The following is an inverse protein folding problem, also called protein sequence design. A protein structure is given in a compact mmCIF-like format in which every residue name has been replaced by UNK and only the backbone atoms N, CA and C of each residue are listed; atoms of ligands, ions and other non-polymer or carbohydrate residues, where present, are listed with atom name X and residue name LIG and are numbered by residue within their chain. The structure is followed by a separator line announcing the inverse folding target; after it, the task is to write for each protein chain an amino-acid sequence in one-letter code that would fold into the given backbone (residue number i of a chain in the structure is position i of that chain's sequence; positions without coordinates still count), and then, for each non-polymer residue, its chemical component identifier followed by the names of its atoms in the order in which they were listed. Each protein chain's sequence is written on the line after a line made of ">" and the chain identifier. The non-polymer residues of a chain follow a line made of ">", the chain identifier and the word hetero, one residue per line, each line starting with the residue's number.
data_IF_796587146035
#
_entry.id   IF_796587146035
#
_cell.length_a   1.000
_cell.length_b   1.000
_cell.length_c   1.000
_cell.angle_alpha   90.00
_cell.angle_beta   90.00
_cell.angle_gamma   90.00
#
_symmetry.space_group_name_H-M   'P 1'
#
loop_
_entity.id
_entity.type
_entity.pdbx_description
1 polymer ?
#
# COMPACT_ATOMS: atom_id res chain seq x y z
N UNK A 1 15.81 9.22 -35.54
CA UNK A 1 15.85 11.22 -35.12
C UNK A 1 15.07 11.28 -34.21
N UNK A 2 15.83 12.39 -33.24
CA UNK A 2 14.94 12.35 -31.90
C UNK A 2 13.57 13.03 -32.76
N UNK A 3 12.09 13.29 -32.48
CA UNK A 3 11.38 13.57 -33.03
C UNK A 3 11.38 15.51 -31.96
N UNK A 4 10.69 16.51 -33.11
CA UNK A 4 10.83 17.67 -32.85
C UNK A 4 10.48 18.19 -31.24
N UNK A 5 9.09 17.62 -30.87
CA UNK A 5 8.80 16.95 -29.28
C UNK A 5 9.74 16.91 -28.25
N UNK A 6 10.27 15.99 -28.45
CA UNK A 6 11.47 15.41 -27.80
C UNK A 6 12.61 16.69 -27.27
N UNK A 7 12.67 16.94 -28.88
CA UNK A 7 13.91 18.09 -28.56
C UNK A 7 13.89 19.50 -27.67
N UNK A 8 12.23 19.92 -27.60
CA UNK A 8 11.62 20.97 -27.29
C UNK A 8 11.72 20.84 -26.08
N UNK A 9 11.10 19.37 -25.37
CA UNK A 9 11.23 19.08 -23.95
C UNK A 9 13.06 19.09 -23.19
N UNK A 10 13.76 18.46 -23.88
CA UNK A 10 15.07 19.26 -23.29
C UNK A 10 15.89 20.15 -23.68
N UNK A 11 15.04 21.17 -24.14
CA UNK A 11 15.51 22.99 -24.49
C UNK A 11 14.51 23.65 -23.25
N UNK A 12 13.88 22.93 -22.54
CA UNK A 12 12.86 23.39 -21.53
C UNK A 12 13.89 24.12 -20.27
N UNK A 13 13.97 24.90 -19.63
CA UNK A 13 14.13 24.98 -18.26
C UNK A 13 12.98 25.17 -17.28
N UNK A 14 12.43 24.16 -16.25
CA UNK A 14 11.34 24.19 -15.68
C UNK A 14 11.68 25.24 -14.76
N UNK A 15 10.80 26.48 -15.36
CA UNK A 15 10.39 27.45 -13.92
C UNK A 15 9.60 27.22 -13.00
N UNK A 16 9.59 26.71 -12.07
CA UNK A 16 8.70 26.74 -10.75
C UNK A 16 8.48 28.39 -10.49
N UNK A 17 6.98 28.85 -9.93
CA UNK A 17 6.53 29.85 -10.07
C UNK A 17 4.97 29.21 -9.06
N UNK A 18 4.89 30.78 -8.30
CA UNK A 18 3.89 30.56 -7.52
C UNK A 18 2.54 31.57 -8.14
N UNK A 19 1.09 30.93 -8.48
CA UNK A 19 0.11 31.54 -9.09
C UNK A 19 -0.35 32.24 -8.16
N UNK A 20 -0.83 33.22 -8.62
CA UNK A 20 -1.77 34.14 -8.06
C UNK A 20 -2.91 33.62 -7.60
N UNK A 21 -3.19 34.27 -6.38
CA UNK A 21 -4.89 33.87 -5.88
C UNK A 21 -5.88 33.78 -7.13
N UNK A 22 -5.73 34.57 -8.19
CA UNK A 22 -6.49 35.00 -8.91
C UNK A 22 -6.47 33.71 -10.01
N UNK A 23 -5.95 32.45 -9.50
CA UNK A 23 -5.51 31.70 -10.95
C UNK A 23 -4.81 32.49 -11.86
N UNK A 24 -4.08 33.43 -12.23
CA UNK A 24 -3.31 33.80 -13.11
C UNK A 24 -1.36 33.93 -12.28
N UNK A 25 -0.84 34.05 -14.16
CA UNK A 25 0.70 34.20 -14.03
C UNK A 25 1.40 34.94 -14.95
N UNK A 26 1.84 36.05 -14.34
CA UNK A 26 2.64 37.20 -15.50
C UNK A 26 3.77 37.27 -15.92
N UNK A 27 3.75 36.24 -16.92
CA UNK A 27 5.48 36.29 -17.69
C UNK A 27 5.51 37.19 -18.53
N UNK A 28 6.60 38.06 -18.81
CA UNK A 28 7.04 38.64 -19.50
C UNK A 28 6.14 40.57 -19.68
N UNK A 29 5.37 40.40 -19.12
CA UNK A 29 4.56 41.26 -18.62
C UNK A 29 2.83 40.89 -19.59
N UNK A 30 3.33 39.78 -20.28
CA UNK A 30 1.28 38.67 -20.75
C UNK A 30 1.19 37.65 -19.61
N UNK A 31 -0.51 38.21 -19.21
CA UNK A 31 -1.20 37.59 -18.04
C UNK A 31 -1.69 36.02 -18.82
N UNK A 32 -1.30 35.19 -18.33
CA UNK A 32 -2.36 34.09 -18.53
C UNK A 32 -3.34 33.37 -16.97
N UNK A 33 -3.90 32.97 -17.50
CA UNK A 33 -5.30 32.51 -16.75
C UNK A 33 -4.80 30.45 -16.65
N UNK A 34 -5.04 30.39 -15.30
CA UNK A 34 -4.82 28.38 -14.95
C UNK A 34 -6.22 28.28 -14.60
N UNK A 35 -6.22 26.79 -13.92
CA UNK A 35 -7.69 26.64 -13.44
C UNK A 35 -7.47 27.39 -12.05
N UNK A 36 -8.44 27.02 -12.07
CA UNK A 36 -8.71 27.31 -10.10
C UNK A 36 -8.08 26.66 -9.16
N UNK A 37 -8.02 25.10 -8.79
CA UNK A 37 -7.18 24.69 -8.67
C UNK A 37 -6.00 24.37 -8.17
N UNK A 38 -5.53 25.75 -9.00
CA UNK A 38 -3.68 26.11 -9.01
C UNK A 38 -3.40 27.38 -8.35
N UNK A 39 -5.13 28.21 -8.11
CA UNK A 39 -5.04 29.76 -7.32
C UNK A 39 -4.16 29.12 -6.08
N UNK A 40 -3.20 30.82 -6.03
CA UNK A 40 -2.09 30.56 -4.34
C UNK A 40 -1.36 29.32 -4.66
N UNK A 41 -0.98 28.42 -5.59
CA UNK A 41 -0.22 27.43 -5.69
C UNK A 41 1.03 27.23 -5.94
N UNK A 42 2.21 26.19 -6.08
CA UNK A 42 3.10 26.37 -6.89
C UNK A 42 3.18 25.43 -7.97
N UNK A 43 3.20 25.85 -9.42
CA UNK A 43 3.31 25.14 -10.12
C UNK A 43 4.57 25.07 -10.89
N UNK A 44 4.73 24.04 -12.46
CA UNK A 44 6.24 24.19 -12.62
C UNK A 44 5.22 24.72 -14.24
N UNK A 45 5.98 25.63 -14.75
CA UNK A 45 5.73 26.42 -16.04
C UNK A 45 6.68 25.30 -17.34
N UNK A 46 5.84 24.58 -18.38
CA UNK A 46 6.55 24.01 -19.08
C UNK A 46 6.44 24.73 -21.03
N UNK A 47 6.90 25.80 -20.21
CA UNK A 47 7.32 26.82 -21.92
C UNK A 47 8.92 26.91 -21.83
N UNK A 48 9.21 27.14 -23.01
CA UNK A 48 10.77 27.00 -23.55
C UNK A 48 10.53 28.14 -25.13
N UNK A 49 11.59 29.01 -25.23
CA UNK A 49 12.09 29.66 -26.17
C UNK A 49 11.25 29.48 -27.45
N UNK A 50 11.42 27.92 -27.75
CA UNK A 50 10.52 27.38 -28.99
C UNK A 50 9.16 26.59 -28.77
N UNK A 51 8.33 26.62 -27.81
CA UNK A 51 7.26 26.38 -27.83
C UNK A 51 6.06 27.63 -27.73
N UNK A 52 5.17 27.42 -28.85
CA UNK A 52 4.06 28.53 -29.14
C UNK A 52 2.79 28.30 -28.11
N UNK A 53 2.59 27.48 -27.34
CA UNK A 53 1.65 26.59 -26.15
C UNK A 53 2.46 26.65 -25.30
N UNK A 54 1.43 27.64 -23.93
CA UNK A 54 2.07 27.27 -22.41
C UNK A 54 1.87 25.71 -22.11
N UNK A 55 2.01 25.49 -21.20
CA UNK A 55 2.16 24.05 -20.67
C UNK A 55 1.80 24.27 -19.08
N UNK A 56 1.34 23.84 -17.80
CA UNK A 56 1.58 23.82 -16.70
C UNK A 56 1.75 22.51 -16.03
N UNK A 57 2.58 21.99 -15.12
CA UNK A 57 2.71 20.97 -14.41
C UNK A 57 2.14 21.48 -13.14
N UNK A 58 1.30 20.30 -12.86
CA UNK A 58 0.49 20.54 -11.14
C UNK A 58 0.48 19.37 -10.99
N UNK A 59 0.72 18.77 -9.64
CA UNK A 59 0.17 16.89 -9.17
C UNK A 59 0.87 15.79 -9.79
N UNK A 60 2.25 16.31 -10.59
CA UNK A 60 2.69 15.47 -11.58
C UNK A 60 1.67 15.23 -13.05
N UNK A 61 0.74 16.25 -13.37
CA UNK A 61 -0.10 15.89 -14.35
C UNK A 61 0.28 17.67 -15.79
N UNK A 62 0.61 17.27 -16.77
CA UNK A 62 0.82 18.16 -17.17
C UNK A 62 -0.84 18.99 -17.78
N UNK A 63 -1.13 20.01 -17.59
CA UNK A 63 -2.29 20.82 -17.73
C UNK A 63 -2.14 22.14 -19.06
N UNK A 64 -2.97 22.51 -19.32
CA UNK A 64 -3.04 23.53 -20.97
C UNK A 64 -3.53 22.61 -21.93
N UNK A 65 -3.25 23.41 -23.52
CA UNK A 65 -2.61 24.55 -23.39
C UNK A 65 -3.37 26.04 -22.77
N UNK A 66 -2.51 26.92 -22.24
CA UNK A 66 -3.00 28.14 -21.42
C UNK A 66 -2.93 29.20 -22.71
N UNK A 67 -3.81 30.42 -22.82
CA UNK A 67 -3.97 31.69 -23.67
C UNK A 67 -3.45 32.14 -23.20
N UNK A 68 -2.86 33.51 -23.37
CA UNK A 68 -2.68 34.90 -23.38
C UNK A 68 -3.89 35.33 -22.84
N UNK A 69 -4.37 35.81 -21.96
CA UNK A 69 -5.21 36.66 -21.39
C UNK A 69 -5.46 37.85 -21.35
N UNK A 70 -5.41 39.02 -22.43
CA UNK A 70 -5.28 40.42 -22.57
C UNK A 70 -6.51 41.16 -21.65
N UNK A 71 -6.21 41.87 -20.40
CA UNK A 71 -7.15 42.73 -19.74
C UNK A 71 -6.37 43.10 -18.62
N UNK A 72 -6.66 44.40 -18.22
CA UNK A 72 -6.32 44.76 -16.70
C UNK A 72 -8.02 43.77 -15.57
N UNK A 73 -7.25 43.60 -14.84
CA UNK A 73 -8.31 42.98 -13.41
C UNK A 73 -9.56 43.98 -13.58
N UNK A 74 -10.69 43.41 -13.80
CA UNK A 74 -11.44 44.24 -13.31
C UNK A 74 -11.94 44.68 -12.03
N UNK A 75 -11.81 45.99 -11.73
CA UNK A 75 -11.87 46.32 -9.96
C UNK A 75 -13.54 46.03 -9.90
N UNK A 76 -13.62 45.43 -8.86
CA UNK A 76 -15.08 44.99 -8.53
C UNK A 76 -15.85 44.12 -9.05
N UNK A 77 -15.38 43.18 -9.66
CA UNK A 77 -15.65 41.75 -10.26
C UNK A 77 -14.90 40.88 -9.29
N UNK A 78 -15.82 40.38 -8.38
CA UNK A 78 -15.53 38.72 -7.14
C UNK A 78 -16.17 37.86 -8.35
N UNK A 79 -14.82 37.15 -8.63
CA UNK A 79 -15.47 36.17 -9.72
C UNK A 79 -15.21 34.79 -8.85
N UNK A 80 -16.46 34.20 -7.99
CA UNK A 80 -17.07 33.21 -7.75
C UNK A 80 -16.06 32.04 -9.12
N UNK A 81 -14.88 31.22 -8.75
CA UNK A 81 -14.46 30.30 -9.51
C UNK A 81 -15.37 29.62 -9.49
N UNK A 82 -15.25 28.75 -10.54
CA UNK A 82 -15.75 27.30 -10.76
C UNK A 82 -15.21 26.19 -9.87
N UNK A 83 -16.09 25.80 -9.13
CA UNK A 83 -15.91 24.42 -8.28
C UNK A 83 -14.85 23.30 -8.70
N UNK A 84 -13.78 23.22 -8.90
CA UNK A 84 -12.73 22.24 -8.62
C UNK A 84 -12.71 21.30 -8.14
N UNK A 85 -11.70 20.22 -8.34
CA UNK A 85 -11.66 18.68 -8.12
C UNK A 85 -11.29 18.57 -6.14
N UNK A 86 -10.65 19.61 -6.43
CA UNK A 86 -10.13 20.11 -5.27
C UNK A 86 -11.37 20.22 -4.04
N UNK A 87 -12.38 21.40 -4.33
CA UNK A 87 -14.08 21.63 -3.63
C UNK A 87 -14.95 20.18 -3.71
N UNK A 88 -14.99 19.53 -4.99
CA UNK A 88 -15.70 18.31 -4.66
C UNK A 88 -14.85 17.67 -3.60
N UNK A 89 -13.93 17.15 -3.53
CA UNK A 89 -13.42 16.19 -2.66
C UNK A 89 -13.21 17.16 -1.13
N UNK A 90 -13.13 18.30 -1.05
CA UNK A 90 -13.63 18.91 0.45
C UNK A 90 -15.27 18.45 0.62
N UNK A 91 -16.12 18.85 -0.06
CA UNK A 91 -17.46 18.07 0.46
C UNK A 91 -17.62 17.17 0.54
N UNK A 92 -17.26 16.00 -0.16
CA UNK A 92 -17.30 14.37 0.07
C UNK A 92 -16.38 14.25 1.04
N UNK A 93 -15.55 14.74 1.73
CA UNK A 93 -14.74 14.93 3.31
C UNK A 93 -15.83 14.91 4.04
N UNK A 94 -16.67 16.50 4.00
CA UNK A 94 -17.51 16.88 5.14
C UNK A 94 -18.72 16.12 4.86
N UNK A 95 -19.17 15.53 3.60
CA UNK A 95 -20.24 14.62 3.66
C UNK A 95 -20.17 13.17 4.85
N UNK A 96 -18.82 12.74 4.40
CA UNK A 96 -18.36 11.39 5.09
C UNK A 96 -18.32 11.98 6.67
N UNK A 97 -17.40 12.85 7.20
CA UNK A 97 -16.92 13.10 8.62
C UNK A 97 -19.06 13.29 9.43
N UNK A 98 -19.91 13.95 8.74
CA UNK A 98 -20.92 13.78 9.11
C UNK A 98 -21.39 12.89 9.14
N UNK A 99 -21.25 11.62 8.48
CA UNK A 99 -21.30 10.17 8.40
C UNK A 99 -21.10 9.56 9.81
N UNK A 100 -20.04 10.14 10.09
CA UNK A 100 -18.86 9.34 11.22
C UNK A 100 -19.43 9.99 12.19
N UNK A 101 -19.87 11.39 12.15
CA UNK A 101 -20.25 12.20 13.62
C UNK A 101 -18.74 12.99 14.23
N UNK A 102 -18.05 13.02 13.37
CA UNK A 102 -16.81 13.39 13.78
C UNK A 102 -16.88 14.98 13.89
N UNK A 103 -16.54 15.59 14.86
CA UNK A 103 -16.59 17.33 15.30
C UNK A 103 -15.38 17.45 14.71
N UNK A 104 -15.57 18.64 14.16
CA UNK A 104 -14.93 19.59 13.58
C UNK A 104 -13.07 19.44 14.56
N UNK A 105 -13.70 19.67 16.02
CA UNK A 105 -12.48 19.68 17.27
C UNK A 105 -10.97 18.52 16.59
N UNK A 106 -12.07 17.48 16.19
CA UNK A 106 -10.89 16.27 15.69
C UNK A 106 -10.47 16.36 14.70
N UNK A 107 -10.19 17.64 13.79
CA UNK A 107 -9.15 18.12 12.99
C UNK A 107 -8.18 18.76 13.57
N UNK A 108 -8.62 20.07 14.83
CA UNK A 108 -8.20 21.15 15.03
C UNK A 108 -6.93 20.53 15.80
N UNK A 109 -6.66 18.81 15.90
CA UNK A 109 -5.66 18.65 17.19
C UNK A 109 -5.70 18.24 18.77
N UNK A 110 -7.32 18.67 19.13
CA UNK A 110 -7.68 18.07 20.62
C UNK A 110 -7.59 16.91 20.67
N UNK A 111 -7.71 16.22 21.63
CA UNK A 111 -7.94 14.67 21.92
C UNK A 111 -9.37 14.41 21.67
N UNK A 112 -9.54 13.97 20.93
CA UNK A 112 -10.63 13.46 20.03
C UNK A 112 -10.68 12.57 21.15
N UNK A 113 -11.95 12.54 22.28
CA UNK A 113 -12.30 11.01 22.83
C UNK A 113 -13.95 11.06 22.17
N UNK A 114 -13.49 9.91 21.19
CA UNK A 114 -14.79 8.93 21.18
C UNK A 114 -16.01 9.03 21.72
N UNK A 115 -17.12 9.55 21.36
CA UNK A 115 -18.46 9.36 21.97
C UNK A 115 -18.75 7.69 22.19
N UNK A 116 -18.08 6.84 23.19
CA UNK A 116 -18.69 5.42 22.90
C UNK A 116 -20.61 5.14 22.64
N UNK A 117 -20.48 4.68 21.10
CA UNK A 117 -21.67 4.62 20.64
C UNK A 117 -22.54 3.76 21.74
N UNK A 118 -23.71 4.43 22.00
CA UNK A 118 -24.36 3.59 23.23
C UNK A 118 -24.96 2.75 22.84
N UNK A 119 -24.78 2.00 21.71
CA UNK A 119 -25.92 0.69 21.03
C UNK A 119 -24.32 0.14 20.96
N UNK A 120 -24.26 -0.77 22.17
CA UNK A 120 -23.18 -2.12 22.14
C UNK A 120 -23.54 -2.92 21.08
N UNK A 121 -23.81 -3.32 20.22
CA UNK A 121 -23.86 -3.95 19.01
C UNK A 121 -22.83 -5.33 19.69
N UNK A 122 -23.75 -6.19 20.01
CA UNK A 122 -22.84 -7.75 20.94
C UNK A 122 -22.58 -8.57 19.31
N UNK A 123 -21.15 -8.23 19.12
CA UNK A 123 -20.81 -8.60 18.38
C UNK A 123 -20.90 -10.59 18.54
N UNK A 124 -21.19 -11.16 18.27
CA UNK A 124 -20.97 -12.56 18.17
C UNK A 124 -19.34 -13.24 18.14
N UNK A 125 -19.18 -13.17 19.63
CA UNK A 125 -17.86 -13.98 20.06
C UNK A 125 -17.40 -15.06 19.83
N UNK A 126 -16.85 -15.57 18.59
CA UNK A 126 -16.33 -16.82 18.62
C UNK A 126 -14.67 -16.85 19.15
N UNK A 127 -14.43 -17.52 20.57
CA UNK A 127 -13.37 -17.98 20.91
C UNK A 127 -12.28 -18.55 19.98
N UNK A 128 -11.06 -18.24 19.75
CA UNK A 128 -9.97 -19.23 18.70
C UNK A 128 -9.83 -20.39 19.11
N UNK A 129 -10.09 -21.19 17.95
CA UNK A 129 -9.96 -22.85 17.75
C UNK A 129 -8.24 -22.62 18.15
N UNK A 130 -7.68 -23.25 19.28
CA UNK A 130 -6.25 -23.49 19.49
C UNK A 130 -5.68 -24.36 19.41
N UNK A 131 -6.61 -25.28 19.11
CA UNK A 131 -6.43 -26.84 19.00
C UNK A 131 -6.24 -27.34 17.08
N UNK A 132 -6.24 -26.35 16.54
CA UNK A 132 -5.85 -26.28 14.65
C UNK A 132 -4.28 -25.56 14.72
N UNK A 133 -3.72 -24.83 15.90
CA UNK A 133 -2.60 -23.99 15.23
C UNK A 133 -1.37 -24.03 15.91
N UNK A 134 -1.10 -25.44 17.03
CA UNK A 134 0.35 -25.61 17.19
C UNK A 134 0.92 -26.31 17.36
N UNK A 135 0.11 -28.05 17.23
CA UNK A 135 0.95 -29.13 17.94
C UNK A 135 0.76 -30.37 17.20
N UNK A 136 -0.48 -30.18 16.06
CA UNK A 136 -0.53 -31.59 15.72
C UNK A 136 -0.68 -31.36 14.47
N UNK A 137 -0.15 -32.48 13.49
CA UNK A 137 -0.14 -32.45 11.80
C UNK A 137 -1.12 -32.99 11.04
N UNK A 138 -2.25 -31.96 9.93
CA UNK A 138 -2.82 -31.67 9.64
C UNK A 138 -3.24 -33.30 9.34
N UNK A 139 -2.23 -33.94 8.12
CA UNK A 139 -2.65 -35.32 7.78
C UNK A 139 -1.46 -36.03 8.31
N UNK A 140 -1.64 -37.47 8.19
CA UNK A 140 -0.10 -38.24 8.15
C UNK A 140 1.00 -37.80 6.99
N UNK A 141 -0.12 -37.52 5.47
CA UNK A 141 0.91 -37.23 4.46
C UNK A 141 1.95 -36.08 4.63
N UNK A 142 1.44 -34.90 5.89
CA UNK A 142 2.20 -33.75 5.85
C UNK A 142 2.82 -34.16 7.38
N UNK A 143 2.98 -35.33 7.93
CA UNK A 143 3.76 -35.61 9.29
C UNK A 143 4.91 -36.57 8.42
N UNK A 144 4.20 -37.72 7.47
CA UNK A 144 5.69 -38.04 6.65
C UNK A 144 6.73 -36.97 6.20
N UNK A 145 6.02 -36.04 5.60
CA UNK A 145 6.79 -34.97 4.63
C UNK A 145 7.50 -33.97 5.19
N UNK A 146 7.17 -33.55 6.91
CA UNK A 146 8.14 -33.05 8.51
C UNK A 146 9.02 -34.23 8.43
N UNK A 147 8.93 -35.53 8.52
CA UNK A 147 9.63 -36.26 9.19
C UNK A 147 11.14 -36.62 7.74
N UNK A 148 10.46 -36.88 6.56
CA UNK A 148 11.33 -36.65 5.50
C UNK A 148 12.51 -35.27 5.92
N UNK A 149 11.86 -34.16 5.84
CA UNK A 149 12.86 -32.99 6.06
C UNK A 149 13.77 -32.46 7.40
N UNK A 150 13.38 -33.51 8.35
CA UNK A 150 13.91 -33.69 9.87
C UNK A 150 15.12 -34.42 9.60
N UNK A 151 14.96 -35.82 9.32
CA UNK A 151 15.60 -37.01 8.89
C UNK A 151 16.80 -36.11 7.70
N UNK A 152 16.64 -35.00 6.56
CA UNK A 152 17.08 -35.00 5.57
C UNK A 152 17.26 -36.72 5.04
N UNK A 153 16.14 -37.23 4.93
CA UNK A 153 16.73 -38.85 3.76
C UNK A 153 14.65 -38.62 3.08
N UNK A 154 14.53 -39.20 2.30
CA UNK A 154 13.23 -39.13 1.92
C UNK A 154 13.23 -40.71 2.13
N UNK A 155 11.88 -40.63 2.54
CA UNK A 155 11.26 -42.23 2.83
C UNK A 155 11.77 -43.24 1.88
N UNK A 156 11.07 -42.77 0.66
CA UNK A 156 11.74 -44.11 -0.33
C UNK A 156 13.16 -44.46 -0.33
N UNK A 157 13.92 -43.54 0.13
CA UNK A 157 15.31 -44.65 0.35
C UNK A 157 15.57 -45.53 1.83
N UNK A 158 14.95 -45.17 2.67
CA UNK A 158 14.83 -45.78 4.00
C UNK A 158 14.29 -47.39 3.33
N UNK A 159 15.22 -48.07 4.93
CA UNK A 159 14.41 -49.88 4.60
C UNK A 159 13.06 -50.02 5.23
N UNK A 160 12.58 -51.36 4.99
CA UNK A 160 10.96 -51.59 4.82
C UNK A 160 11.06 -51.58 6.91
N UNK A 161 11.85 -52.06 7.73
CA UNK A 161 11.84 -51.80 9.04
C UNK A 161 11.22 -50.23 9.40
N UNK A 162 12.39 -50.09 8.88
CA UNK A 162 12.43 -47.74 9.52
C UNK A 162 10.75 -47.32 8.96
N UNK A 163 10.25 -47.41 7.70
CA UNK A 163 8.94 -47.28 7.09
C UNK A 163 8.13 -47.68 8.34
N UNK A 164 8.32 -48.64 8.50
CA UNK A 164 7.09 -49.69 9.48
C UNK A 164 6.92 -49.14 10.67
N UNK A 165 7.87 -48.71 11.39
CA UNK A 165 7.95 -47.58 12.40
C UNK A 165 7.73 -46.67 12.94
N UNK A 166 7.70 -45.86 11.07
CA UNK A 166 7.32 -44.35 11.05
C UNK A 166 5.64 -44.73 11.16
N UNK A 167 5.35 -45.42 10.33
CA UNK A 167 3.59 -45.87 10.29
C UNK A 167 3.42 -46.00 11.40
N UNK A 168 3.62 -46.92 12.35
CA UNK A 168 3.21 -47.12 13.62
C UNK A 168 2.74 -45.88 14.28
N UNK A 169 4.16 -44.96 14.37
CA UNK A 169 4.46 -43.54 15.40
C UNK A 169 2.89 -42.65 14.91
N UNK A 170 2.76 -42.85 13.41
CA UNK A 170 2.06 -41.66 12.80
C UNK A 170 0.68 -42.85 13.15
N UNK A 171 0.22 -43.80 13.34
CA UNK A 171 -1.16 -44.54 13.98
C UNK A 171 -0.79 -44.15 14.96
N UNK A 172 -0.43 -44.20 16.00
CA UNK A 172 -0.79 -44.13 17.43
C UNK A 172 -0.87 -42.59 17.33
N UNK A 173 -0.19 -41.29 16.83
CA UNK A 173 -0.64 -40.13 17.26
C UNK A 173 0.14 -39.05 15.88
N UNK A 174 -0.56 -37.91 16.14
CA UNK A 174 -0.18 -37.07 15.05
C UNK A 174 0.01 -35.69 15.59
N UNK A 175 0.93 -35.92 17.19
CA UNK A 175 1.19 -34.98 17.80
C UNK A 175 2.75 -34.44 17.45
N UNK A 176 2.97 -33.31 16.84
CA UNK A 176 4.36 -32.89 15.88
C UNK A 176 5.38 -33.28 17.09
N UNK A 177 5.46 -32.61 18.27
CA UNK A 177 6.24 -32.85 19.39
C UNK A 177 6.86 -34.49 19.37
N UNK A 178 5.79 -34.99 20.10
CA UNK A 178 5.77 -36.49 20.16
C UNK A 178 6.16 -37.32 19.20
N UNK A 179 5.87 -37.42 17.81
CA UNK A 179 6.38 -38.09 16.72
C UNK A 179 7.79 -37.21 16.50
N UNK A 180 8.06 -35.88 16.45
CA UNK A 180 9.60 -35.80 15.86
C UNK A 180 10.56 -36.62 16.87
N UNK A 181 10.05 -36.41 18.55
CA UNK A 181 11.23 -36.89 19.42
C UNK A 181 11.13 -38.60 19.49
N UNK A 182 10.14 -39.28 19.00
CA UNK A 182 10.26 -40.68 19.20
C UNK A 182 11.18 -40.99 17.73
N UNK A 183 10.97 -40.03 16.87
CA UNK A 183 11.46 -40.70 15.55
C UNK A 183 13.02 -40.57 15.99
N UNK A 184 13.37 -39.49 16.25
CA UNK A 184 14.78 -38.99 17.23
C UNK A 184 15.24 -39.84 17.73
N UNK A 185 14.96 -40.54 18.65
CA UNK A 185 14.75 -41.14 19.73
C UNK A 185 15.47 -42.57 19.00
N UNK A 186 14.97 -43.36 17.95
CA UNK A 186 14.50 -44.20 17.58
C UNK A 186 15.96 -44.31 16.50
N UNK A 187 16.02 -43.28 15.57
CA UNK A 187 17.54 -42.66 14.58
C UNK A 187 18.90 -42.70 15.40
N UNK A 188 18.57 -42.22 16.64
CA UNK A 188 19.72 -41.61 17.47
C UNK A 188 20.41 -43.29 17.93
N UNK A 189 19.15 -43.90 18.66
CA UNK A 189 19.66 -45.41 19.20
C UNK A 189 20.28 -46.23 17.79
N UNK A 190 19.54 -46.24 16.78
CA UNK A 190 20.70 -46.93 15.84
C UNK A 190 21.81 -46.58 15.37
N UNK A 191 21.87 -45.42 15.02
CA UNK A 191 23.25 -44.94 15.03
C UNK A 191 24.08 -45.40 15.92
N UNK A 192 23.81 -45.63 17.22
CA UNK A 192 25.21 -45.76 18.23
C UNK A 192 25.29 -47.03 18.15
N UNK A 193 24.54 -48.21 17.45
CA UNK A 193 24.78 -49.85 17.45
C UNK A 193 25.75 -49.86 16.00
N UNK A 194 26.15 -49.26 15.29
CA UNK A 194 26.93 -49.53 13.90
C UNK A 194 28.13 -49.12 14.47
N UNK A 195 28.87 -48.38 14.68
CA UNK A 195 30.13 -47.74 14.93
C UNK A 195 30.83 -48.30 15.69
N UNK A 196 30.73 -49.14 16.65
CA UNK A 196 31.70 -49.47 17.74
C UNK A 196 32.15 -51.26 16.64
N UNK A 197 33.04 -51.40 16.56
CA UNK A 197 34.32 -52.19 15.89
C UNK A 197 35.07 -52.05 14.60
N UNK A 198 36.22 -52.51 14.57
CA UNK A 198 37.37 -52.17 13.81
C UNK A 198 37.94 -51.63 13.24
#
# INVERSE_FOLDING_TARGET
>A
MCTWEQFCRFAREPERRKVGVDARIVIGGTSYELEPDMAGETVVLLWGLFDDEMYVEFDGKKLGPYRPVSGPIPLHRYRAFKRGKADERADRIRVLASQLGLPISALAGNDVQFTPSVVAMSLPHQPFDTDTYEYRFSTVIAAKLAIANELAIPLAKMSADDRFFIDQVLAETLMRSVVLSRIRDYFRNKKSGEDHAG
#
